data_IF_260854396542
#
_entry.id   IF_260854396542
#
_cell.length_a   1.000
_cell.length_b   1.000
_cell.length_c   1.000
_cell.angle_alpha   90.00
_cell.angle_beta   90.00
_cell.angle_gamma   90.00
#
_symmetry.space_group_name_H-M   'P 1'
#
loop_
_entity.id
_entity.type
_entity.pdbx_description
1 polymer ?
#
# COMPACT_ATOMS: atom_id res chain seq x y z
N UNK A 1 8.84 -3.33 11.17
CA UNK A 1 8.75 -2.24 10.86
C UNK A 1 9.84 -1.26 10.83
N UNK A 2 10.83 -1.38 11.67
CA UNK A 2 11.00 -0.09 11.78
C UNK A 2 12.81 -0.55 11.20
N UNK A 3 13.33 0.28 10.17
CA UNK A 3 14.76 0.19 9.83
C UNK A 3 15.88 0.28 10.53
N UNK A 4 16.60 -0.49 11.11
CA UNK A 4 17.59 -0.14 11.72
C UNK A 4 18.71 -0.97 11.18
N UNK A 5 20.25 -0.26 10.93
CA UNK A 5 20.98 -0.98 10.49
C UNK A 5 21.46 -2.66 11.20
N UNK A 6 21.97 -3.55 10.68
CA UNK A 6 22.08 -4.46 11.18
C UNK A 6 23.08 -4.01 12.54
N UNK A 7 22.89 -4.93 13.60
CA UNK A 7 23.86 -5.38 14.34
C UNK A 7 25.03 -5.94 14.57
N UNK A 8 25.85 -5.73 15.52
CA UNK A 8 27.44 -6.51 14.91
C UNK A 8 27.02 -8.52 15.16
N UNK A 9 25.40 -8.83 15.92
CA UNK A 9 25.31 -10.24 16.22
C UNK A 9 24.50 -10.76 14.32
N UNK A 10 24.42 -9.91 13.68
CA UNK A 10 23.67 -10.45 12.95
C UNK A 10 24.95 -10.51 11.66
N UNK A 11 25.95 -9.47 11.46
CA UNK A 11 27.55 -9.94 11.21
C UNK A 11 28.19 -11.29 11.62
N UNK A 12 28.57 -11.76 13.07
CA UNK A 12 28.66 -12.74 12.95
C UNK A 12 27.90 -13.68 12.69
N UNK A 13 26.58 -13.98 12.57
CA UNK A 13 26.52 -14.74 12.06
C UNK A 13 26.21 -14.82 10.17
N UNK A 14 26.30 -14.16 9.70
CA UNK A 14 26.29 -13.86 8.32
C UNK A 14 28.15 -14.33 7.98
N UNK A 15 28.99 -14.52 8.81
CA UNK A 15 30.24 -14.98 8.71
C UNK A 15 31.00 -16.20 9.24
N UNK A 16 29.54 -16.87 9.95
CA UNK A 16 29.16 -18.16 10.65
C UNK A 16 28.96 -18.89 8.97
N UNK A 17 27.70 -18.42 8.64
CA UNK A 17 27.25 -18.90 7.63
C UNK A 17 28.34 -19.25 6.84
N UNK A 18 28.76 -17.35 6.28
CA UNK A 18 30.16 -17.79 5.12
C UNK A 18 31.13 -18.69 5.50
N UNK A 19 31.59 -19.19 6.58
CA UNK A 19 32.72 -20.27 6.76
C UNK A 19 32.05 -22.03 6.89
N UNK A 20 30.99 -21.82 7.43
CA UNK A 20 30.22 -23.05 7.16
C UNK A 20 30.17 -23.61 5.88
N UNK A 21 30.10 -22.84 4.32
CA UNK A 21 29.99 -22.91 3.14
C UNK A 21 31.36 -22.97 2.47
N UNK A 22 32.29 -22.35 3.47
CA UNK A 22 33.73 -22.31 2.61
C UNK A 22 34.48 -23.09 2.94
N UNK A 23 34.52 -23.32 4.33
CA UNK A 23 35.63 -24.39 5.01
C UNK A 23 35.41 -25.35 5.26
N UNK A 24 36.31 -26.66 4.57
CA UNK A 24 36.15 -28.15 4.80
C UNK A 24 36.29 -28.35 6.36
N UNK A 25 35.48 -29.10 7.23
CA UNK A 25 35.36 -29.63 8.24
C UNK A 25 34.50 -28.26 9.72
N UNK A 26 34.07 -27.24 9.17
CA UNK A 26 32.98 -26.02 9.88
C UNK A 26 32.08 -26.42 8.68
N UNK A 27 31.46 -27.44 8.76
CA UNK A 27 30.35 -27.55 7.93
C UNK A 27 29.49 -27.95 8.56
N UNK A 28 28.11 -27.39 8.96
CA UNK A 28 26.92 -27.75 9.42
C UNK A 28 26.60 -29.63 9.64
N UNK A 29 26.71 -29.81 10.91
CA UNK A 29 26.36 -31.67 11.03
C UNK A 29 25.25 -31.66 10.76
N UNK A 30 24.24 -30.40 11.02
CA UNK A 30 22.86 -30.53 11.58
C UNK A 30 22.00 -30.64 9.71
N UNK A 31 20.52 -31.18 9.39
CA UNK A 31 20.15 -30.40 8.02
C UNK A 31 19.27 -29.29 8.61
N UNK A 32 19.44 -28.50 7.57
CA UNK A 32 18.42 -27.35 6.98
C UNK A 32 16.85 -27.78 7.13
N UNK A 33 16.19 -27.56 7.94
CA UNK A 33 15.20 -28.21 7.78
C UNK A 33 13.94 -26.75 7.38
N UNK A 34 13.83 -26.82 6.48
CA UNK A 34 12.90 -26.13 5.52
C UNK A 34 11.30 -26.16 5.83
N UNK A 35 11.09 -25.54 6.90
CA UNK A 35 9.52 -25.85 7.69
C UNK A 35 8.19 -25.41 6.44
N UNK A 36 7.75 -26.10 5.70
CA UNK A 36 6.74 -25.93 4.98
C UNK A 36 5.85 -25.13 5.86
N UNK A 37 5.47 -23.88 5.03
CA UNK A 37 4.19 -22.78 5.47
C UNK A 37 3.02 -23.66 5.75
N UNK A 38 2.63 -23.99 7.59
CA UNK A 38 1.41 -24.51 7.76
C UNK A 38 -0.13 -24.74 7.19
N UNK A 39 -0.20 -25.42 6.31
CA UNK A 39 -1.56 -25.60 5.82
C UNK A 39 -2.80 -25.26 6.27
N UNK A 40 -3.09 -24.32 6.43
CA UNK A 40 -4.30 -24.01 7.39
C UNK A 40 -5.58 -24.74 6.97
N UNK A 41 -6.75 -25.07 7.32
CA UNK A 41 -7.73 -25.16 7.23
C UNK A 41 -8.70 -24.10 6.75
N UNK A 42 -9.68 -24.04 5.45
CA UNK A 42 -10.61 -22.98 4.76
C UNK A 42 -11.29 -22.60 6.45
N UNK A 43 -11.84 -22.99 7.14
CA UNK A 43 -12.70 -22.81 8.39
C UNK A 43 -11.47 -21.53 8.96
N UNK A 44 -10.52 -22.24 9.25
CA UNK A 44 -9.27 -21.17 9.73
C UNK A 44 -8.83 -19.93 9.03
N UNK A 45 -8.83 -20.26 8.19
CA UNK A 45 -8.24 -18.66 7.01
C UNK A 45 -9.86 -17.52 7.26
N UNK A 46 -11.03 -18.61 6.72
CA UNK A 46 -12.01 -17.41 7.60
C UNK A 46 -11.94 -16.60 8.71
N UNK A 47 -11.46 -17.34 9.09
CA UNK A 47 -11.88 -16.75 10.96
C UNK A 47 -10.40 -16.05 10.91
N UNK A 48 -9.31 -16.23 10.84
CA UNK A 48 -8.29 -15.02 10.44
C UNK A 48 -8.71 -14.12 9.58
N UNK A 49 -9.26 -14.14 8.60
CA UNK A 49 -10.27 -12.91 7.59
C UNK A 49 -10.69 -12.01 8.39
N UNK A 50 -12.06 -12.53 8.71
CA UNK A 50 -12.54 -11.79 10.08
C UNK A 50 -12.34 -11.14 10.75
N UNK A 51 -11.48 -11.34 11.50
CA UNK A 51 -10.37 -10.78 12.21
C UNK A 51 -9.26 -9.73 12.25
N UNK A 52 -8.61 -10.18 10.70
CA UNK A 52 -8.14 -8.83 9.83
C UNK A 52 -8.78 -7.82 9.31
N UNK A 53 -10.08 -8.31 8.77
CA UNK A 53 -11.24 -7.22 8.48
C UNK A 53 -11.93 -6.05 9.85
N UNK A 54 -11.78 -6.55 11.16
CA UNK A 54 -12.33 -6.48 11.88
C UNK A 54 -11.10 -5.07 12.41
N UNK A 55 -9.93 -5.90 12.50
CA UNK A 55 -9.34 -4.87 13.12
C UNK A 55 -8.97 -3.78 11.78
N UNK A 56 -9.00 -4.02 10.60
CA UNK A 56 -8.85 -2.58 9.55
C UNK A 56 -9.89 -1.63 10.52
N UNK A 57 -10.78 -1.94 10.15
CA UNK A 57 -12.21 -1.35 10.51
C UNK A 57 -11.80 -0.21 11.90
N UNK A 58 -11.18 -1.18 13.14
CA UNK A 58 -11.17 -0.47 14.12
C UNK A 58 -9.73 0.49 14.18
N UNK A 59 -9.25 -0.08 13.46
CA UNK A 59 -7.49 1.04 12.91
C UNK A 59 -7.69 2.26 12.01
N UNK A 60 -9.14 1.88 11.26
CA UNK A 60 -9.67 3.34 10.37
C UNK A 60 -10.04 4.42 11.24
N UNK A 61 -11.09 3.77 12.11
CA UNK A 61 -11.96 4.18 12.92
C UNK A 61 -11.35 5.20 13.87
N UNK A 62 -10.43 4.74 14.73
CA UNK A 62 -9.82 4.64 15.97
C UNK A 62 -8.54 6.45 14.85
N UNK A 63 -8.05 6.18 13.79
CA UNK A 63 -7.51 7.14 13.11
C UNK A 63 -8.47 8.73 12.61
N UNK A 64 -9.74 8.02 12.03
CA UNK A 64 -10.68 9.08 11.78
C UNK A 64 -11.24 9.73 13.10
N UNK A 65 -11.44 9.05 14.25
CA UNK A 65 -11.81 9.47 15.33
C UNK A 65 -10.45 10.69 15.44
N UNK A 66 -9.26 10.12 15.96
CA UNK A 66 -8.30 11.06 16.46
C UNK A 66 -8.53 12.35 15.59
N UNK A 67 -8.31 12.16 14.10
CA UNK A 67 -8.56 13.65 13.24
C UNK A 67 -9.57 14.02 13.56
N UNK A 68 -10.72 13.94 13.70
CA UNK A 68 -12.15 14.53 14.10
C UNK A 68 -12.07 15.35 15.05
N UNK A 69 -11.00 15.26 16.44
CA UNK A 69 -11.40 15.62 17.63
C UNK A 69 -10.14 16.48 17.43
N UNK A 70 -9.28 16.55 16.46
CA UNK A 70 -8.34 18.09 16.25
C UNK A 70 -8.66 18.85 15.22
N UNK A 71 -10.14 18.65 14.53
CA UNK A 71 -11.17 19.46 13.96
C UNK A 71 -10.76 19.17 12.12
N UNK A 72 -10.71 18.06 12.04
CA UNK A 72 -9.97 17.90 10.90
C UNK A 72 -10.99 18.07 9.45
N UNK A 73 -11.27 18.66 8.72
CA UNK A 73 -12.35 19.12 7.28
C UNK A 73 -12.25 17.77 7.01
N UNK A 74 -13.70 16.81 6.71
CA UNK A 74 -13.76 15.40 6.23
C UNK A 74 -12.63 15.17 4.74
N UNK A 75 -12.53 16.60 3.96
CA UNK A 75 -12.30 15.92 2.77
C UNK A 75 -10.69 15.85 3.32
N UNK A 76 -10.17 16.63 3.47
CA UNK A 76 -8.74 16.47 4.34
C UNK A 76 -8.35 15.20 5.47
N UNK A 77 -9.35 14.30 5.56
CA UNK A 77 -9.23 12.93 6.32
C UNK A 77 -9.31 11.76 5.16
N UNK A 78 -10.11 12.42 4.31
CA UNK A 78 -9.75 10.95 3.28
C UNK A 78 -8.65 11.17 2.52
N UNK A 79 -8.08 12.37 2.18
CA UNK A 79 -6.68 12.57 1.92
C UNK A 79 -5.44 12.12 2.45
N UNK A 80 -5.69 12.20 4.07
CA UNK A 80 -5.02 11.86 4.86
C UNK A 80 -4.89 10.38 4.96
N UNK A 81 -6.01 9.21 5.17
CA UNK A 81 -5.96 8.90 4.77
C UNK A 81 -5.53 7.30 3.90
N UNK A 82 -5.72 8.28 2.35
CA UNK A 82 -5.25 8.30 0.86
C UNK A 82 -3.75 8.18 1.08
N UNK A 83 -3.08 9.25 2.02
CA UNK A 83 -1.83 9.05 2.01
C UNK A 83 -0.98 8.56 3.18
N UNK A 84 -1.42 8.18 3.96
CA UNK A 84 -1.24 7.39 5.11
C UNK A 84 -0.51 5.50 4.62
N UNK A 85 -1.89 5.59 4.03
CA UNK A 85 -1.80 4.03 3.47
C UNK A 85 -1.01 3.77 2.44
N UNK A 86 -1.00 4.93 1.49
CA UNK A 86 0.14 4.71 0.33
C UNK A 86 1.59 4.84 0.92
N UNK A 87 1.75 5.92 1.99
CA UNK A 87 3.10 6.11 2.62
C UNK A 87 3.44 5.05 3.53
N UNK A 88 2.57 4.05 4.35
CA UNK A 88 3.02 2.97 4.72
C UNK A 88 3.34 1.95 4.22
N UNK A 89 2.42 1.55 2.76
CA UNK A 89 2.89 0.61 1.64
C UNK A 89 4.47 0.82 1.08
N UNK A 90 4.91 2.25 0.99
CA UNK A 90 5.60 2.75 0.40
C UNK A 90 7.35 2.14 1.32
N UNK A 91 7.10 2.41 2.97
CA UNK A 91 7.47 2.08 3.68
C UNK A 91 8.41 0.89 3.62
N UNK A 92 7.22 -0.20 3.29
CA UNK A 92 7.39 -1.82 3.30
C UNK A 92 8.71 -1.84 2.11
N UNK A 93 7.89 -0.95 0.96
CA UNK A 93 8.64 -1.48 -0.39
C UNK A 93 10.61 -1.34 -0.44
N UNK A 94 10.59 0.42 0.21
CA UNK A 94 12.03 0.98 -0.01
C UNK A 94 12.74 0.33 1.01
N UNK A 95 12.37 -0.42 2.10
CA UNK A 95 12.72 -1.25 3.03
C UNK A 95 12.85 -3.07 3.18
N UNK A 96 13.06 -3.54 1.68
CA UNK A 96 13.33 -4.67 1.46
C UNK A 96 14.18 -5.46 1.52
N UNK A 97 14.95 -4.39 0.86
CA UNK A 97 16.92 -4.89 0.57
C UNK A 97 17.57 -5.13 2.16
N UNK A 98 16.97 -3.69 2.32
CA UNK A 98 17.71 -3.82 3.77
C UNK A 98 17.10 -5.35 5.08
N UNK A 99 15.75 -5.60 4.61
CA UNK A 99 15.12 -7.08 5.45
C UNK A 99 16.23 -8.30 5.04
N UNK A 100 16.51 -7.86 3.51
CA UNK A 100 17.11 -9.31 3.01
C UNK A 100 18.76 -9.65 3.65
N UNK A 101 19.21 -8.40 4.31
CA UNK A 101 20.39 -8.20 4.99
C UNK A 101 20.56 -8.77 6.38
N UNK A 102 18.96 -9.07 7.01
CA UNK A 102 18.84 -9.02 8.44
C UNK A 102 18.83 -11.18 8.91
N UNK A 103 19.55 -11.33 8.97
CA UNK A 103 19.96 -12.95 9.17
C UNK A 103 19.31 -13.44 10.59
N UNK A 104 19.51 -12.80 11.67
CA UNK A 104 19.09 -12.96 12.95
C UNK A 104 17.54 -12.11 13.08
N UNK A 105 16.72 -13.39 13.49
CA UNK A 105 15.57 -13.07 13.83
C UNK A 105 15.44 -12.10 15.29
N UNK A 106 14.21 -11.15 14.67
CA UNK A 106 14.12 -9.90 15.75
C UNK A 106 13.32 -10.87 16.74
N UNK A 107 13.71 -10.63 18.30
CA UNK A 107 12.36 -11.26 18.98
C UNK A 107 11.38 -10.02 19.38
N UNK A 108 9.90 -10.79 19.47
CA UNK A 108 8.75 -10.03 18.72
C UNK A 108 8.43 -9.62 20.09
N UNK A 109 8.09 -8.36 20.41
CA UNK A 109 7.53 -8.19 21.80
C UNK A 109 6.29 -7.78 21.91
N UNK A 110 5.72 -7.74 22.93
CA UNK A 110 4.29 -7.51 22.92
C UNK A 110 3.42 -6.44 22.93
N UNK A 111 4.70 -5.03 22.49
CA UNK A 111 3.99 -3.77 22.05
C UNK A 111 4.32 -3.92 20.18
N UNK A 112 5.54 -4.88 19.89
CA UNK A 112 5.70 -4.46 18.67
C UNK A 112 4.18 -5.66 17.82
N UNK A 113 3.44 -6.15 18.62
CA UNK A 113 2.82 -7.44 18.25
C UNK A 113 1.43 -6.57 17.93
N UNK A 114 1.15 -5.79 18.83
CA UNK A 114 0.32 -4.49 18.74
C UNK A 114 -0.02 -3.56 17.67
N UNK A 115 1.31 -2.82 17.67
CA UNK A 115 1.58 -1.88 16.64
C UNK A 115 1.20 -3.18 15.17
N UNK A 116 1.66 -4.18 14.62
CA UNK A 116 2.22 -4.76 13.85
C UNK A 116 0.79 -5.05 13.45
N UNK A 117 0.14 -5.49 14.39
CA UNK A 117 -1.47 -6.35 14.33
C UNK A 117 -2.50 -4.54 13.50
N UNK A 118 -2.63 -3.59 14.43
CA UNK A 118 -3.64 -2.13 13.53
C UNK A 118 -2.27 -1.65 12.44
N UNK A 119 -1.15 -1.96 11.86
CA UNK A 119 -0.82 -1.07 11.23
C UNK A 119 -0.37 -1.91 10.09
N UNK A 120 -0.44 -3.44 9.78
CA UNK A 120 -0.98 -4.39 8.80
C UNK A 120 -2.01 -4.29 7.89
N UNK A 121 -3.13 -4.16 8.47
CA UNK A 121 -4.43 -3.58 7.54
C UNK A 121 -4.25 -2.19 6.92
N UNK A 122 -3.71 -1.20 7.48
CA UNK A 122 -3.22 0.17 6.83
C UNK A 122 -2.69 -0.06 5.29
N UNK A 123 -0.84 -1.25 5.86
CA UNK A 123 0.01 -1.41 4.55
C UNK A 123 -0.94 -2.44 3.63
N UNK A 124 -1.58 -2.88 4.19
CA UNK A 124 -2.60 -3.83 3.00
C UNK A 124 -3.47 -3.27 2.40
N UNK A 125 -4.25 -1.83 2.92
CA UNK A 125 -4.78 -1.06 1.85
C UNK A 125 -4.23 -0.26 0.88
N UNK A 126 -2.98 0.42 1.66
CA UNK A 126 -1.89 0.96 0.49
C UNK A 126 -1.14 0.25 -0.67
N UNK A 127 -0.91 -1.48 -0.37
CA UNK A 127 -0.90 -2.11 -1.15
C UNK A 127 -1.63 -2.36 -2.26
N UNK A 128 -3.05 -2.67 -1.87
CA UNK A 128 -4.00 -3.13 -2.67
C UNK A 128 -4.14 -1.28 -3.53
N UNK A 129 -4.09 -0.19 -3.13
CA UNK A 129 -4.53 0.91 -3.51
C UNK A 129 -3.19 1.23 -4.69
N UNK A 130 -2.34 0.87 -4.10
CA UNK A 130 -0.93 0.48 -4.98
C UNK A 130 -1.12 0.11 -6.18
N UNK A 131 -1.64 -1.25 -6.03
CA UNK A 131 -1.88 -2.44 -7.25
C UNK A 131 -2.57 -1.96 -8.31
N UNK A 132 -3.74 -1.58 -7.82
CA UNK A 132 -5.18 -0.96 -8.38
C UNK A 132 -4.51 0.21 -8.75
N UNK A 133 -4.07 1.56 -8.55
CA UNK A 133 -3.88 2.78 -9.04
C UNK A 133 -3.65 2.71 -10.79
N UNK A 134 -2.66 1.74 -10.75
CA UNK A 134 -2.02 1.25 -12.08
C UNK A 134 -3.14 0.80 -13.04
N UNK A 135 -4.45 0.11 -12.55
CA UNK A 135 -5.53 -0.40 -13.25
C UNK A 135 -6.63 0.60 -13.33
N UNK A 136 -6.52 2.04 -12.79
CA UNK A 136 -7.15 2.74 -12.49
C UNK A 136 -7.10 3.22 -14.00
N UNK A 137 -8.47 3.25 -14.86
CA UNK A 137 -8.85 3.76 -15.68
C UNK A 137 -9.72 4.83 -14.84
N UNK A 138 -9.92 4.99 -13.93
CA UNK A 138 -10.54 5.76 -12.86
C UNK A 138 -9.97 7.54 -13.13
N UNK A 139 -8.43 7.52 -13.38
CA UNK A 139 -7.68 9.05 -13.49
C UNK A 139 -7.74 9.15 -14.89
N UNK A 140 -8.35 8.71 -15.81
CA UNK A 140 -8.68 8.39 -17.12
C UNK A 140 -10.20 8.80 -17.23
N UNK A 141 -10.89 7.94 -16.40
CA UNK A 141 -12.62 8.38 -16.59
C UNK A 141 -12.64 9.69 -15.28
N UNK A 142 -11.79 9.67 -14.75
CA UNK A 142 -12.31 11.27 -13.77
C UNK A 142 -11.76 12.60 -15.29
N UNK A 143 -10.50 12.20 -15.73
CA UNK A 143 -9.96 13.41 -16.70
C UNK A 143 -10.92 13.45 -18.10
N UNK A 144 -11.37 12.38 -18.57
CA UNK A 144 -12.43 12.67 -19.53
C UNK A 144 -13.88 12.95 -18.99
N UNK A 145 -14.10 12.69 -17.89
CA UNK A 145 -15.70 13.66 -17.15
C UNK A 145 -15.15 14.41 -16.74
N UNK A 146 -14.35 15.17 -16.32
CA UNK A 146 -13.92 16.78 -15.76
C UNK A 146 -13.36 17.51 -17.01
N UNK A 147 -12.78 16.75 -17.92
CA UNK A 147 -12.28 18.16 -19.13
C UNK A 147 -13.25 17.62 -20.26
N UNK A 148 -13.06 16.04 -20.58
CA UNK A 148 -13.59 16.00 -21.98
C UNK A 148 -14.92 16.14 -22.25
N UNK A 149 -15.60 15.66 -21.02
CA UNK A 149 -17.20 16.07 -21.05
C UNK A 149 -17.67 17.69 -21.57
N UNK A 150 -17.12 18.28 -20.46
CA UNK A 150 -17.26 19.91 -20.77
C UNK A 150 -17.16 20.25 -21.59
N UNK A 151 -15.79 20.12 -22.05
CA UNK A 151 -14.77 20.64 -23.12
C UNK A 151 -15.60 20.31 -24.60
N UNK A 152 -16.42 18.85 -24.62
CA UNK A 152 -17.21 18.44 -25.59
C UNK A 152 -18.25 19.23 -25.64
N UNK A 153 -19.08 19.75 -24.73
CA UNK A 153 -20.14 20.85 -24.89
C UNK A 153 -19.74 22.27 -25.66
N UNK A 154 -18.71 22.88 -24.39
CA UNK A 154 -18.04 23.64 -25.44
C UNK A 154 -18.16 24.10 -26.95
N UNK A 155 -17.10 23.05 -27.33
CA UNK A 155 -17.23 23.04 -29.01
C UNK A 155 -18.33 22.76 -29.55
N UNK A 156 -19.25 21.77 -29.25
CA UNK A 156 -20.54 21.73 -29.76
C UNK A 156 -21.35 22.86 -29.77
N UNK A 157 -21.72 23.65 -29.00
CA UNK A 157 -21.84 25.36 -28.40
C UNK A 157 -21.62 25.87 -29.85
N UNK A 158 -19.92 26.21 -29.83
CA UNK A 158 -18.97 27.21 -30.78
C UNK A 158 -19.71 26.29 -32.16
N UNK A 159 -19.91 25.18 -32.43
CA UNK A 159 -20.59 24.87 -33.77
C UNK A 159 -21.51 24.72 -34.15
N UNK A 160 -22.40 25.25 -33.50
CA UNK A 160 -23.72 25.88 -33.33
C UNK A 160 -23.93 27.22 -34.20
N UNK A 161 -23.24 27.75 -32.82
CA UNK A 161 -23.04 29.38 -33.20
C UNK A 161 -22.25 30.00 -34.42
N UNK A 162 -21.67 29.16 -35.31
CA UNK A 162 -20.72 29.31 -36.34
C UNK A 162 -22.05 28.71 -37.49
N UNK A 163 -22.30 27.91 -37.30
CA UNK A 163 -23.60 27.37 -38.19
C UNK A 163 -24.53 28.56 -38.58
N UNK A 164 -25.02 29.28 -37.12
CA UNK A 164 -26.25 30.05 -36.98
C UNK A 164 -25.36 31.16 -37.66
N UNK A 165 -24.41 32.19 -37.45
CA UNK A 165 -23.96 32.80 -38.05
C UNK A 165 -23.54 32.93 -39.45
N UNK A 166 -23.52 31.53 -40.30
CA UNK A 166 -23.75 31.42 -41.90
C UNK A 166 -25.23 31.41 -42.12
N UNK A 167 -25.79 30.66 -41.57
CA UNK A 167 -27.12 30.60 -42.11
C UNK A 167 -27.56 32.47 -41.88
N UNK A 168 -27.26 33.36 -40.75
CA UNK A 168 -27.83 34.58 -40.90
C UNK A 168 -27.35 35.36 -41.95
N UNK A 169 -25.79 35.24 -42.19
CA UNK A 169 -25.13 36.03 -43.56
C UNK A 169 -25.64 35.05 -45.16
N UNK A 170 -26.00 33.94 -45.09
CA UNK A 170 -26.24 33.47 -46.41
C UNK A 170 -28.47 34.32 -46.36
N UNK A 171 -28.75 34.33 -45.30
CA UNK A 171 -30.56 35.12 -45.74
C UNK A 171 -29.97 36.84 -45.76
N UNK A 172 -29.00 37.31 -46.14
CA UNK A 172 -29.14 38.63 -46.08
C UNK A 172 -28.27 39.16 -47.06
N UNK A 173 -27.89 37.83 -48.46
CA UNK A 173 -27.92 37.96 -49.58
C UNK A 173 -28.91 37.83 -50.62
#
# INVERSE_FOLDING_TARGET
>A
MFTRVPGDSNTDRIVEGVKEISFVGAERQQPIILRNPRRRSGAMNFVFNLIYTATFFVSVYFIIWLLTLINFNWVSIIIFLFFLAFVSFFSIIVTRGVKELLVVEKKENLPSFLLDLFYMPIIMAGKWLSQNASKVNVFIFIFDFIIEAPFKIIVDVAEEWTKYIKERKDNMV
#
